data_IF_992553985956
#
_entry.id   IF_992553985956
#
_cell.length_a   1.000
_cell.length_b   1.000
_cell.length_c   1.000
_cell.angle_alpha   90.00
_cell.angle_beta   90.00
_cell.angle_gamma   90.00
#
_symmetry.space_group_name_H-M   'P 1'
#
loop_
_entity.id
_entity.type
_entity.pdbx_description
1 polymer ?
#
# COMPACT_ATOMS: atom_id res chain seq x y z
N UNK A 1 -25.11 -1.36 27.63
CA UNK A 1 -23.60 -1.91 27.30
C UNK A 1 -23.16 -0.93 25.79
N UNK A 2 -22.24 -0.88 25.44
CA UNK A 2 -21.53 -0.52 24.43
C UNK A 2 -22.01 -1.25 22.82
N UNK A 3 -22.61 -0.58 21.96
CA UNK A 3 -22.67 -1.45 20.70
C UNK A 3 -21.53 -2.25 20.27
N UNK A 4 -21.68 -3.27 20.11
CA UNK A 4 -20.20 -4.07 19.24
C UNK A 4 -20.03 -3.40 18.04
N UNK A 5 -18.78 -3.01 17.56
CA UNK A 5 -17.67 -3.39 16.69
C UNK A 5 -17.96 -4.53 15.74
N UNK A 6 -18.82 -3.87 14.49
CA UNK A 6 -18.68 -4.96 13.91
C UNK A 6 -17.95 -4.48 12.14
N UNK A 7 -17.14 -5.31 12.11
CA UNK A 7 -16.35 -5.40 10.73
C UNK A 7 -16.71 -6.20 9.52
N UNK A 8 -17.32 -5.75 8.34
CA UNK A 8 -17.80 -6.55 7.35
C UNK A 8 -16.42 -7.11 6.23
N UNK A 9 -15.60 -7.66 6.56
CA UNK A 9 -14.70 -7.94 5.58
C UNK A 9 -15.32 -8.35 4.23
N UNK A 10 -15.24 -8.04 2.94
CA UNK A 10 -15.42 -8.19 1.81
C UNK A 10 -14.28 -8.52 1.08
N UNK A 11 -14.12 -10.10 0.67
CA UNK A 11 -12.75 -10.79 0.16
C UNK A 11 -13.08 -10.96 -1.04
N UNK A 12 -12.21 -10.50 -2.39
CA UNK A 12 -12.53 -11.28 -3.50
C UNK A 12 -12.28 -12.39 -3.65
N UNK A 13 -11.46 -13.14 -2.67
CA UNK A 13 -10.51 -14.61 -2.67
C UNK A 13 -11.45 -15.53 -2.35
N UNK A 14 -11.59 -17.00 -2.96
CA UNK A 14 -12.57 -17.65 -3.00
C UNK A 14 -12.31 -18.27 -1.35
N UNK A 15 -11.42 -17.93 -0.25
CA UNK A 15 -11.57 -17.91 0.74
C UNK A 15 -10.80 -16.39 1.14
N UNK A 16 -11.80 -15.42 2.22
CA UNK A 16 -11.02 -14.55 3.32
C UNK A 16 -9.86 -14.83 3.90
N UNK A 17 -9.34 -13.42 4.26
CA UNK A 17 -7.63 -13.49 4.41
C UNK A 17 -7.10 -13.52 5.94
N UNK A 18 -7.27 -15.09 6.41
CA UNK A 18 -6.74 -15.14 7.71
C UNK A 18 -5.47 -14.35 8.63
N UNK A 19 -5.02 -13.20 7.40
CA UNK A 19 -3.96 -12.38 7.87
C UNK A 19 -4.92 -10.89 8.54
N UNK A 20 -5.79 -10.62 7.10
CA UNK A 20 -6.87 -9.21 7.91
C UNK A 20 -7.66 -9.54 9.12
N UNK A 21 -8.31 -11.37 9.11
CA UNK A 21 -9.25 -11.41 10.54
C UNK A 21 -7.87 -11.05 11.80
N UNK A 22 -6.88 -11.86 11.82
CA UNK A 22 -5.97 -11.21 12.69
C UNK A 22 -6.01 -9.86 13.35
N UNK A 23 -5.52 -9.13 12.11
CA UNK A 23 -5.13 -7.70 12.39
C UNK A 23 -6.38 -7.08 13.16
N UNK A 24 -7.80 -7.73 12.89
CA UNK A 24 -8.83 -6.73 13.14
C UNK A 24 -9.28 -7.23 14.14
N UNK A 25 -8.67 -8.26 14.78
CA UNK A 25 -9.47 -8.85 16.34
C UNK A 25 -8.03 -8.50 16.85
N UNK A 26 -6.92 -8.13 16.59
CA UNK A 26 -5.83 -7.35 17.42
C UNK A 26 -6.14 -5.82 17.35
N UNK A 27 -7.14 -4.88 16.84
CA UNK A 27 -7.40 -4.12 16.34
C UNK A 27 -8.68 -3.78 17.50
N UNK A 28 -9.21 -4.43 17.73
CA UNK A 28 -10.12 -4.63 19.04
C UNK A 28 -11.83 -4.67 18.12
N UNK A 29 -11.84 -5.17 17.39
CA UNK A 29 -13.10 -5.96 16.36
C UNK A 29 -13.80 -6.38 17.09
N UNK A 30 -15.19 -6.29 17.31
CA UNK A 30 -15.54 -7.26 18.64
C UNK A 30 -16.10 -8.29 17.65
N UNK A 31 -16.98 -8.43 16.71
CA UNK A 31 -17.29 -9.19 15.61
C UNK A 31 -16.93 -8.94 14.09
N UNK A 32 -16.52 -10.05 13.25
CA UNK A 32 -15.95 -9.91 12.28
C UNK A 32 -16.90 -11.06 11.43
N UNK A 33 -17.74 -10.59 10.48
CA UNK A 33 -18.47 -11.09 9.24
C UNK A 33 -17.04 -11.16 8.17
N UNK A 34 -17.05 -12.26 7.52
CA UNK A 34 -16.03 -12.64 6.78
C UNK A 34 -16.92 -13.09 5.58
N UNK A 35 -16.89 -12.65 4.71
CA UNK A 35 -17.60 -12.98 3.33
C UNK A 35 -16.12 -12.85 2.28
N UNK A 36 -16.73 -14.01 1.36
CA UNK A 36 -15.53 -14.36 0.83
C UNK A 36 -15.84 -14.54 -0.65
N UNK A 37 -14.96 -14.75 -1.58
CA UNK A 37 -15.68 -14.88 -3.34
C UNK A 37 -17.07 -13.91 -3.62
N UNK A 38 -16.17 -12.69 -3.20
CA UNK A 38 -17.58 -11.35 -3.35
C UNK A 38 -16.78 -11.07 -4.46
N UNK A 39 -18.07 -10.90 -5.21
CA UNK A 39 -17.97 -10.28 -6.47
C UNK A 39 -18.87 -8.46 -6.89
N UNK A 40 -18.90 -8.16 -7.73
CA UNK A 40 -19.54 -6.79 -7.77
C UNK A 40 -21.26 -6.56 -7.36
N UNK A 41 -21.69 -7.64 -8.05
CA UNK A 41 -23.09 -8.17 -7.77
C UNK A 41 -23.71 -8.13 -6.65
N UNK A 42 -23.18 -8.57 -5.78
CA UNK A 42 -23.19 -9.00 -4.15
C UNK A 42 -22.95 -7.84 -3.52
N UNK A 43 -22.13 -6.92 -3.38
CA UNK A 43 -21.57 -6.30 -2.77
C UNK A 43 -22.90 -4.68 -2.01
N UNK A 44 -24.06 -4.68 -3.45
CA UNK A 44 -24.43 -3.98 -2.73
C UNK A 44 -25.71 -4.57 -1.77
N UNK A 45 -26.06 -5.76 -1.68
CA UNK A 45 -26.55 -6.03 -0.63
C UNK A 45 -25.94 -6.42 1.18
N UNK A 46 -24.54 -6.90 0.63
CA UNK A 46 -24.13 -6.49 1.92
C UNK A 46 -23.83 -5.25 2.92
N UNK A 47 -23.19 -4.10 1.33
CA UNK A 47 -23.49 -2.53 2.12
C UNK A 47 -24.85 -2.37 2.86
N UNK A 48 -26.37 -3.07 2.46
CA UNK A 48 -27.69 -2.98 2.76
C UNK A 48 -27.42 -3.57 4.02
N UNK A 49 -26.83 -4.27 4.04
CA UNK A 49 -26.83 -5.00 5.26
C UNK A 49 -26.29 -4.02 6.61
N UNK A 50 -24.92 -3.26 5.97
CA UNK A 50 -24.27 -3.09 6.99
C UNK A 50 -25.17 -1.25 7.60
N UNK A 51 -25.85 -0.63 6.94
CA UNK A 51 -25.85 0.60 6.83
C UNK A 51 -27.29 1.02 7.28
N UNK A 52 -28.58 -0.33 6.74
CA UNK A 52 -29.85 -0.35 7.43
C UNK A 52 -30.33 -0.97 9.06
N UNK A 53 -29.25 -1.93 8.97
CA UNK A 53 -29.47 -2.15 10.34
C UNK A 53 -29.22 -1.46 11.92
N UNK A 54 -28.85 -0.31 11.84
CA UNK A 54 -28.65 0.72 12.78
C UNK A 54 -29.17 1.74 12.47
N UNK A 55 -29.36 2.92 13.61
CA UNK A 55 -29.94 4.14 13.14
C UNK A 55 -28.66 4.99 13.26
N UNK A 56 -28.52 5.89 12.72
CA UNK A 56 -27.61 7.10 12.15
C UNK A 56 -26.55 7.66 13.31
N UNK A 57 -26.76 7.32 14.32
CA UNK A 57 -26.06 7.73 15.68
C UNK A 57 -25.04 6.71 15.66
N UNK A 58 -25.51 5.55 15.17
CA UNK A 58 -24.91 4.02 15.32
C UNK A 58 -24.22 3.58 14.67
N UNK A 59 -24.32 4.26 13.59
CA UNK A 59 -23.40 3.63 12.18
C UNK A 59 -22.36 3.52 12.28
N UNK A 60 -21.42 4.39 13.06
CA UNK A 60 -19.98 4.08 13.24
C UNK A 60 -19.17 2.59 14.04
N UNK A 61 -20.27 2.47 14.80
CA UNK A 61 -20.00 1.49 14.84
C UNK A 61 -19.98 -0.28 14.36
N UNK A 62 -20.16 0.05 13.21
CA UNK A 62 -20.02 -1.10 11.65
C UNK A 62 -19.00 -0.29 10.86
N UNK A 63 -18.25 -0.92 9.98
CA UNK A 63 -17.42 -0.84 9.27
C UNK A 63 -17.55 -1.90 8.26
N UNK A 64 -16.37 -1.25 6.92
CA UNK A 64 -16.12 -2.18 5.77
C UNK A 64 -14.55 -2.64 5.45
N UNK A 65 -14.31 -3.43 5.38
CA UNK A 65 -12.90 -3.88 4.85
C UNK A 65 -12.79 -4.75 3.58
N UNK A 66 -12.18 -4.18 2.25
CA UNK A 66 -12.07 -4.56 1.26
C UNK A 66 -10.58 -5.17 1.18
N UNK A 67 -10.77 -6.41 0.72
CA UNK A 67 -9.54 -7.26 1.39
C UNK A 67 -9.61 -7.90 -0.33
N UNK A 68 -8.52 -9.05 -0.26
CA UNK A 68 -8.55 -10.18 -1.52
C UNK A 68 -6.94 -9.98 -1.51
N UNK A 69 -6.69 -10.80 -2.84
CA UNK A 69 -5.41 -10.98 -3.62
C UNK A 69 -5.08 -10.19 -4.76
N UNK A 70 -6.19 -10.24 -5.38
CA UNK A 70 -6.22 -8.86 -6.27
C UNK A 70 -6.89 -7.73 -6.03
N UNK A 71 -5.80 -6.96 -6.33
CA UNK A 71 -6.06 -5.66 -6.14
C UNK A 71 -7.27 -4.83 -7.14
N UNK A 72 -7.19 -5.50 -8.25
CA UNK A 72 -8.17 -4.64 -9.11
C UNK A 72 -9.34 -4.90 -8.92
N UNK A 73 -9.86 -6.20 -8.70
CA UNK A 73 -11.10 -6.65 -8.84
C UNK A 73 -11.44 -5.98 -6.69
N UNK A 74 -10.25 -5.98 -5.85
CA UNK A 74 -10.51 -5.37 -4.99
C UNK A 74 -11.01 -4.16 -5.18
N UNK A 75 -10.60 -3.18 -5.80
CA UNK A 75 -10.48 -1.63 -6.89
C UNK A 75 -11.89 -1.41 -7.53
N UNK A 76 -12.68 -2.28 -7.88
CA UNK A 76 -14.02 -3.13 -8.53
C UNK A 76 -14.68 -2.86 -7.10
N UNK A 77 -14.72 -3.71 -6.19
CA UNK A 77 -15.57 -3.77 -5.15
C UNK A 77 -15.78 -2.67 -4.28
N UNK A 78 -14.49 -2.03 -3.95
CA UNK A 78 -14.57 -0.38 -3.40
C UNK A 78 -15.81 0.49 -4.05
N UNK A 79 -15.72 0.59 -5.77
CA UNK A 79 -16.28 1.29 -6.00
C UNK A 79 -17.64 0.90 -5.88
N UNK A 80 -18.10 -0.16 -5.70
CA UNK A 80 -19.58 -0.70 -5.62
C UNK A 80 -19.91 -0.15 -3.93
N UNK A 81 -18.98 -0.32 -3.49
CA UNK A 81 -19.01 -0.14 -2.34
C UNK A 81 -19.71 1.67 -2.08
N UNK A 82 -18.78 2.21 -2.68
CA UNK A 82 -19.11 3.82 -2.75
C UNK A 82 -20.52 3.66 -3.50
N UNK A 83 -20.82 3.41 -4.83
CA UNK A 83 -21.73 3.55 -5.05
C UNK A 83 -23.37 2.74 -4.48
N UNK A 84 -23.07 2.20 -3.28
CA UNK A 84 -23.90 1.70 -1.81
C UNK A 84 -24.46 2.50 -1.18
N UNK A 85 -23.41 3.71 -1.12
CA UNK A 85 -24.14 4.71 -0.43
C UNK A 85 -24.89 5.82 -0.75
N UNK A 86 -25.93 6.05 0.50
CA UNK A 86 -27.05 7.60 -0.27
C UNK A 86 -27.03 8.38 0.85
N UNK A 87 -26.88 9.51 0.69
CA UNK A 87 -27.32 10.65 1.60
C UNK A 87 -26.05 10.40 2.82
N UNK A 88 -26.59 10.54 4.12
CA UNK A 88 -26.11 10.36 4.97
C UNK A 88 -25.81 8.43 5.81
N UNK A 89 -26.24 7.75 4.82
CA UNK A 89 -26.30 6.47 5.28
C UNK A 89 -25.55 5.90 4.35
N UNK A 90 -23.94 5.71 5.26
CA UNK A 90 -22.92 5.42 4.51
C UNK A 90 -22.31 4.63 6.55
N UNK A 91 -21.23 4.01 5.93
CA UNK A 91 -20.17 3.61 7.12
C UNK A 91 -18.99 3.93 7.02
N UNK A 92 -17.75 3.74 7.68
CA UNK A 92 -16.05 3.80 7.18
C UNK A 92 -16.07 2.60 6.21
N UNK A 93 -14.68 2.61 5.59
CA UNK A 93 -14.53 1.30 4.49
C UNK A 93 -12.86 1.48 4.69
N UNK A 94 -12.64 0.60 4.96
CA UNK A 94 -10.64 0.61 4.93
C UNK A 94 -10.56 -0.39 3.18
N UNK A 95 -9.98 0.17 2.68
CA UNK A 95 -9.36 -1.16 1.02
C UNK A 95 -7.72 -1.40 1.62
N UNK A 96 -7.08 -2.60 1.48
CA UNK A 96 -6.01 -2.71 1.39
C UNK A 96 -5.82 -4.24 1.26
N UNK A 97 -6.63 -4.36 -0.19
CA UNK A 97 -6.19 -5.79 -0.55
C UNK A 97 -4.63 -6.19 -0.92
N UNK A 98 -4.63 -7.59 -0.51
CA UNK A 98 -2.82 -7.73 -0.28
C UNK A 98 -2.01 -7.00 0.28
N UNK A 99 -2.60 -6.48 1.18
CA UNK A 99 -1.77 -5.51 2.25
C UNK A 99 -0.65 -4.04 1.42
N UNK A 100 -1.89 -3.56 0.13
CA UNK A 100 -1.13 -3.16 -1.07
C UNK A 100 -1.02 -1.67 -0.73
N UNK A 101 -1.88 -1.16 -0.04
CA UNK A 101 -1.81 1.11 0.74
C UNK A 101 -0.49 0.64 2.05
N UNK A 102 -1.02 -0.20 2.54
CA UNK A 102 -0.26 -0.01 3.59
C UNK A 102 1.02 -0.51 3.81
N UNK A 103 1.21 -1.18 3.29
CA UNK A 103 2.92 -1.38 2.73
C UNK A 103 3.29 -0.72 1.97
N UNK A 104 2.66 0.03 0.77
CA UNK A 104 3.34 1.29 0.14
C UNK A 104 3.39 2.55 1.24
N UNK A 105 2.48 2.57 1.62
CA UNK A 105 2.53 3.69 2.96
C UNK A 105 3.46 3.41 3.70
N UNK A 106 3.85 2.16 4.52
CA UNK A 106 4.90 1.87 5.11
C UNK A 106 6.58 2.23 4.61
N UNK A 107 6.66 2.22 3.55
CA UNK A 107 7.39 2.24 2.87
C UNK A 107 8.13 3.96 2.32
N UNK A 108 6.88 4.57 2.17
CA UNK A 108 7.09 6.00 1.88
C UNK A 108 7.43 6.33 3.31
N UNK A 109 6.90 6.41 4.28
CA UNK A 109 6.95 6.85 5.83
C UNK A 109 8.36 6.62 5.96
N UNK A 110 9.10 5.07 6.05
CA UNK A 110 10.56 4.80 6.23
C UNK A 110 11.55 5.52 5.33
N UNK A 111 10.95 5.96 4.10
CA UNK A 111 12.20 7.10 3.16
C UNK A 111 12.04 8.31 3.85
N UNK A 112 10.93 8.87 3.69
CA UNK A 112 10.63 9.80 4.64
C UNK A 112 11.53 10.38 5.76
N UNK A 113 12.13 9.67 6.47
CA UNK A 113 12.67 9.07 7.57
C UNK A 113 14.25 9.83 7.58
N UNK A 114 14.67 9.52 6.20
CA UNK A 114 15.76 9.62 5.79
C UNK A 114 16.10 10.57 4.47
N UNK A 115 14.85 11.09 3.67
CA UNK A 115 15.63 12.09 2.92
C UNK A 115 14.10 12.78 2.91
N UNK A 116 14.34 13.90 2.77
CA UNK A 116 13.20 14.73 2.15
C UNK A 116 12.64 14.68 0.90
N UNK A 117 11.19 14.00 0.67
CA UNK A 117 11.09 13.79 0.09
C UNK A 117 10.62 14.69 -1.64
N UNK A 118 10.46 15.96 -1.19
CA UNK A 118 9.95 16.89 -1.80
C UNK A 118 11.73 17.48 -2.42
N UNK A 119 11.33 17.03 -4.20
CA UNK A 119 12.38 17.20 -4.53
C UNK A 119 13.47 16.18 -4.99
N UNK A 120 13.31 14.95 -4.23
CA UNK A 120 14.22 13.89 -4.45
C UNK A 120 13.99 12.74 -5.88
N UNK A 121 15.07 12.39 -6.29
CA UNK A 121 14.85 11.23 -7.05
C UNK A 121 14.81 10.00 -6.28
N UNK A 122 13.52 9.43 -6.63
CA UNK A 122 12.86 8.10 -6.41
C UNK A 122 13.01 6.89 -7.37
N UNK A 123 13.09 5.71 -7.36
CA UNK A 123 13.33 4.61 -8.46
C UNK A 123 12.21 3.73 -7.74
N UNK A 124 11.45 3.46 -8.29
CA UNK A 124 10.78 2.36 -7.87
C UNK A 124 10.17 1.40 -9.06
N UNK A 125 11.56 0.28 -8.86
CA UNK A 125 11.53 -1.08 -9.10
C UNK A 125 9.79 -1.83 -8.96
N UNK A 126 9.84 -2.68 -10.14
CA UNK A 126 8.87 -2.99 -10.50
C UNK A 126 7.47 -2.69 -9.83
N UNK A 127 7.61 -1.34 -10.42
CA UNK A 127 6.88 -0.16 -9.62
C UNK A 127 5.41 -0.52 -11.06
N UNK A 128 4.98 -1.04 -11.21
CA UNK A 128 3.61 -1.79 -12.31
C UNK A 128 2.44 -2.46 -11.38
N UNK A 129 3.37 -3.26 -10.41
CA UNK A 129 2.42 -4.07 -9.26
C UNK A 129 1.46 -3.00 -8.36
N UNK A 130 0.78 -3.55 -7.54
CA UNK A 130 -0.10 -3.06 -6.54
C UNK A 130 0.67 -1.75 -5.84
N UNK A 131 1.40 -2.81 -4.77
CA UNK A 131 2.37 -2.37 -3.96
C UNK A 131 3.38 -0.96 -4.31
N UNK A 132 3.84 -0.82 -5.89
CA UNK A 132 4.67 0.00 -6.71
C UNK A 132 4.12 1.23 -6.77
N UNK A 133 2.41 1.34 -7.83
CA UNK A 133 1.90 1.69 -7.99
C UNK A 133 1.62 2.91 -6.96
N UNK A 134 1.20 2.13 -5.90
CA UNK A 134 0.79 3.40 -5.05
C UNK A 134 2.06 4.19 -4.29
N UNK A 135 3.26 3.21 -4.52
CA UNK A 135 4.33 3.98 -3.24
C UNK A 135 4.91 5.03 -4.62
N UNK A 136 5.03 4.89 -5.89
CA UNK A 136 5.34 5.83 -7.35
C UNK A 136 4.45 6.92 -6.83
N UNK A 137 2.56 7.14 -6.33
CA UNK A 137 1.64 8.03 -6.09
C UNK A 137 2.09 8.54 -5.06
N UNK A 138 2.21 7.79 -3.76
CA UNK A 138 2.63 8.62 -2.32
C UNK A 138 4.17 9.48 -2.99
N UNK A 139 4.77 8.99 -3.13
CA UNK A 139 6.28 9.28 -3.54
C UNK A 139 6.11 10.91 -4.30
N UNK A 140 5.06 11.09 -5.37
CA UNK A 140 4.80 11.80 -6.34
C UNK A 140 4.08 12.72 -5.64
N UNK A 141 2.97 12.70 -4.94
CA UNK A 141 2.42 13.19 -4.09
C UNK A 141 2.98 14.53 -3.10
N UNK A 142 4.34 13.46 -2.74
CA UNK A 142 4.93 14.17 -1.78
C UNK A 142 6.30 15.17 -2.15
N UNK A 143 6.07 15.28 -3.56
CA UNK A 143 6.79 16.44 -4.46
C UNK A 143 8.03 15.65 -4.91
N UNK A 144 8.17 14.11 -4.35
CA UNK A 144 9.56 13.57 -5.43
C UNK A 144 9.49 13.49 -6.95
N UNK A 145 10.58 13.28 -7.86
CA UNK A 145 10.50 13.22 -8.92
C UNK A 145 10.70 11.82 -8.94
N UNK A 146 9.68 11.12 -9.82
CA UNK A 146 9.61 9.21 -9.81
C UNK A 146 9.98 8.74 -10.66
N UNK A 147 10.98 7.58 -10.58
CA UNK A 147 11.07 7.22 -11.67
C UNK A 147 10.42 5.49 -11.37
N UNK A 148 9.46 5.21 -12.21
CA UNK A 148 8.42 4.30 -11.92
C UNK A 148 9.22 2.90 -13.30
N UNK A 149 10.24 1.91 -12.54
CA UNK A 149 10.50 1.10 -13.81
C UNK A 149 9.65 -0.26 -13.52
N UNK A 150 9.91 -0.94 -14.69
CA UNK A 150 9.12 -2.14 -15.40
C UNK A 150 9.80 -3.04 -16.41
N UNK A 151 10.01 -4.46 -15.96
CA UNK A 151 10.70 -4.85 -17.47
C UNK A 151 9.97 -4.25 -18.88
N UNK A 152 8.97 -3.84 -18.74
CA UNK A 152 7.76 -3.38 -19.92
C UNK A 152 7.83 -1.98 -19.84
N UNK A 153 8.26 -1.39 -20.44
CA UNK A 153 8.44 0.42 -20.63
C UNK A 153 7.02 1.11 -20.71
N UNK A 154 6.18 -0.34 -21.53
CA UNK A 154 4.36 0.42 -21.78
C UNK A 154 3.79 0.42 -20.76
N UNK A 155 4.03 -1.07 -19.79
CA UNK A 155 3.47 -1.34 -18.59
C UNK A 155 3.76 0.23 -17.22
N UNK A 156 4.97 0.62 -17.70
CA UNK A 156 5.43 1.37 -16.76
C UNK A 156 5.34 3.01 -17.13
N UNK A 157 4.95 3.30 -18.21
CA UNK A 157 4.34 4.35 -19.02
C UNK A 157 2.92 4.79 -19.17
N UNK A 158 1.94 3.17 -18.87
CA UNK A 158 0.43 3.57 -18.42
C UNK A 158 0.24 3.61 -16.83
N UNK A 159 1.34 2.92 -15.88
CA UNK A 159 1.52 3.41 -14.36
C UNK A 159 1.62 5.06 -14.43
N UNK A 160 2.29 5.56 -15.25
CA UNK A 160 3.04 6.94 -15.00
C UNK A 160 1.78 7.81 -15.45
N UNK A 161 1.04 7.79 -17.00
CA UNK A 161 -0.10 8.67 -16.84
C UNK A 161 -1.25 8.05 -15.99
N UNK A 162 -1.80 6.96 -15.66
CA UNK A 162 -2.78 6.79 -14.81
C UNK A 162 -2.11 7.75 -12.98
N UNK A 163 -1.11 7.46 -12.47
CA UNK A 163 -0.66 8.67 -11.54
C UNK A 163 -0.76 9.82 -11.63
N UNK A 164 -0.56 10.51 -13.25
CA UNK A 164 -0.71 11.77 -13.21
C UNK A 164 -2.24 12.42 -13.28
N UNK A 165 -3.38 11.47 -13.81
CA UNK A 165 -4.49 11.34 -13.73
C UNK A 165 -5.02 12.02 -12.03
N UNK A 166 -4.21 11.16 -11.47
CA UNK A 166 -4.67 11.56 -9.84
C UNK A 166 -4.08 12.60 -9.03
N UNK A 167 -2.71 13.17 -9.90
CA UNK A 167 -1.93 13.91 -8.87
C UNK A 167 -1.81 14.68 -10.23
N UNK A 168 -1.97 15.85 -9.72
CA UNK A 168 -1.29 17.02 -10.41
C UNK A 168 -0.06 17.61 -10.41
N UNK A 169 0.41 17.78 -11.47
CA UNK A 169 1.99 18.15 -11.66
C UNK A 169 2.97 17.38 -11.52
N UNK A 170 2.52 15.90 -11.18
CA UNK A 170 3.39 14.61 -10.51
C UNK A 170 4.51 14.93 -11.87
N UNK A 171 5.76 14.30 -11.19
CA UNK A 171 7.07 14.59 -11.95
C UNK A 171 7.53 12.96 -12.05
N UNK A 172 7.23 12.21 -13.23
CA UNK A 172 6.90 10.99 -13.14
C UNK A 172 7.80 10.73 -14.80
N UNK A 173 8.69 9.41 -14.47
CA UNK A 173 9.67 8.70 -15.84
C UNK A 173 9.51 7.87 -15.78
N UNK A 174 9.18 6.64 -16.88
CA UNK A 174 8.76 5.59 -17.21
C UNK A 174 10.50 5.34 -17.13
N UNK A 175 10.54 3.88 -16.57
CA UNK A 175 12.04 3.26 -17.17
C UNK A 175 11.95 1.79 -17.27
N UNK A 176 12.24 0.67 -18.36
CA UNK A 176 13.01 -0.02 -18.61
C UNK A 176 13.45 -0.92 -18.00
N UNK A 177 13.54 -2.47 -17.37
CA UNK A 177 14.45 -2.76 -16.78
C UNK A 177 14.51 -4.41 -17.05
N UNK A 178 14.52 -4.33 -18.61
CA UNK A 178 14.69 -5.20 -18.90
C UNK A 178 15.65 -5.81 -19.36
N UNK A 179 16.95 -5.17 -19.55
CA UNK A 179 18.42 -5.42 -19.27
C UNK A 179 19.15 -4.98 -18.05
N UNK A 180 20.53 -5.72 -18.25
CA UNK A 180 21.04 -4.76 -16.88
C UNK A 180 21.65 -2.97 -17.27
N UNK A 181 21.38 -2.65 -18.49
CA UNK A 181 22.08 -1.33 -18.95
C UNK A 181 21.16 -0.30 -18.98
N UNK A 182 19.81 -0.52 -18.68
CA UNK A 182 18.17 -0.30 -18.61
C UNK A 182 17.85 -0.51 -16.89
N UNK A 183 18.41 -1.29 -16.16
CA UNK A 183 18.18 -1.19 -14.59
C UNK A 183 19.56 -0.34 -14.70
N UNK A 184 20.74 -0.42 -14.86
CA UNK A 184 21.38 0.34 -14.00
C UNK A 184 21.00 2.09 -14.67
N UNK A 185 20.63 2.52 -15.98
CA UNK A 185 19.99 3.73 -16.08
C UNK A 185 18.65 4.21 -14.81
N UNK A 186 17.99 3.15 -14.53
CA UNK A 186 16.99 3.29 -14.16
C UNK A 186 17.39 3.65 -12.12
N UNK A 187 18.09 3.09 -11.99
CA UNK A 187 19.11 3.05 -10.21
C UNK A 187 19.72 4.00 -10.28
N UNK A 188 20.47 4.66 -11.30
CA UNK A 188 21.60 5.52 -10.89
C UNK A 188 21.26 7.48 -10.99
N UNK A 189 21.54 7.48 -9.55
CA UNK A 189 21.73 8.83 -8.97
C UNK A 189 20.31 8.86 -8.37
N UNK A 190 19.56 7.79 -8.36
CA UNK A 190 18.50 8.04 -7.18
C UNK A 190 18.61 8.01 -5.77
N UNK A 191 17.87 8.75 -4.90
CA UNK A 191 18.17 9.00 -3.61
C UNK A 191 17.64 8.05 -2.72
N UNK A 192 16.04 7.40 -3.65
CA UNK A 192 15.59 6.47 -2.69
C UNK A 192 15.27 5.78 -3.59
N UNK A 193 15.46 3.94 -3.40
CA UNK A 193 15.29 3.05 -4.23
C UNK A 193 14.29 2.23 -3.50
N UNK A 194 13.18 1.94 -4.35
CA UNK A 194 11.92 0.61 -4.08
C UNK A 194 12.14 -0.33 -4.39
N UNK A 195 12.51 -1.62 -4.35
CA UNK A 195 11.76 -2.49 -4.84
C UNK A 195 11.20 -3.43 -4.67
N UNK A 196 9.98 -3.59 -5.44
CA UNK A 196 8.73 -3.91 -4.99
C UNK A 196 8.15 -4.98 -5.85
N UNK A 197 9.19 -5.93 -6.09
CA UNK A 197 9.25 -7.15 -6.63
C UNK A 197 7.92 -8.13 -6.35
N UNK A 198 7.94 -9.18 -7.13
CA UNK A 198 7.23 -10.44 -6.26
C UNK A 198 7.87 -10.84 -5.63
N UNK A 199 7.64 -11.82 -5.15
CA UNK A 199 8.04 -12.98 -3.96
C UNK A 199 9.43 -13.48 -4.50
N UNK A 200 10.47 -13.62 -4.21
CA UNK A 200 11.34 -14.62 -4.89
C UNK A 200 12.38 -14.22 -5.77
N UNK A 201 11.87 -12.69 -6.41
CA UNK A 201 12.43 -12.01 -7.87
C UNK A 201 13.46 -11.02 -7.28
N UNK A 202 14.71 -10.97 -7.56
CA UNK A 202 15.69 -10.59 -7.82
C UNK A 202 15.48 -9.26 -8.84
N UNK A 203 15.59 -7.78 -8.57
CA UNK A 203 15.67 -6.80 -9.33
C UNK A 203 16.96 -6.22 -9.66
N UNK A 204 18.10 -6.16 -8.91
CA UNK A 204 19.20 -5.54 -9.01
C UNK A 204 20.29 -6.85 -8.92
N UNK A 205 20.92 -6.79 -10.26
CA UNK A 205 21.68 -7.86 -9.73
C UNK A 205 23.13 -7.34 -8.81
N UNK A 206 24.10 -8.04 -8.24
CA UNK A 206 24.71 -7.71 -7.24
C UNK A 206 25.77 -6.97 -7.68
N UNK A 207 26.92 -6.95 -9.02
CA UNK A 207 27.36 -5.50 -10.06
C UNK A 207 27.01 -4.61 -9.88
N UNK A 208 25.05 -4.11 -10.52
CA UNK A 208 24.99 -3.08 -10.21
C UNK A 208 24.85 -2.45 -9.32
N UNK A 209 24.54 -3.09 -8.45
CA UNK A 209 24.33 -2.88 -6.65
C UNK A 209 25.45 -2.27 -6.36
N UNK A 210 26.78 -2.97 -6.35
CA UNK A 210 28.15 -2.14 -5.82
C UNK A 210 28.63 -1.08 -6.63
N UNK A 211 28.31 -0.95 -7.85
CA UNK A 211 28.59 0.06 -8.85
C UNK A 211 27.82 1.61 -8.92
N UNK A 212 26.50 0.51 -9.32
CA UNK A 212 25.63 2.03 -9.39
C UNK A 212 25.00 2.26 -8.54
N UNK A 213 24.59 1.90 -7.35
CA UNK A 213 23.61 2.68 -5.99
C UNK A 213 24.57 3.72 -5.37
N UNK A 214 23.85 4.28 -4.79
CA UNK A 214 24.29 5.25 -4.22
C UNK A 214 23.49 6.11 -3.68
N UNK A 215 21.64 5.25 -3.45
CA UNK A 215 20.79 6.02 -2.80
C UNK A 215 21.24 6.19 -1.43
N UNK A 216 20.55 7.47 -1.04
CA UNK A 216 20.68 7.40 0.84
C UNK A 216 19.38 6.27 1.29
N UNK A 217 18.15 5.82 1.14
CA UNK A 217 17.94 4.99 1.36
C UNK A 217 17.17 3.85 0.07
N UNK A 218 17.57 2.74 0.74
CA UNK A 218 16.92 1.29 -0.28
C UNK A 218 16.46 0.35 0.78
N UNK A 219 14.82 0.12 0.25
CA UNK A 219 13.83 -0.25 0.67
C UNK A 219 13.46 -1.88 0.06
N UNK A 220 13.52 -2.83 0.46
CA UNK A 220 13.36 -4.30 -0.37
C UNK A 220 11.93 -4.49 0.26
N UNK A 221 10.88 -4.63 -0.39
CA UNK A 221 9.84 -5.20 -0.14
C UNK A 221 9.38 -6.93 -0.28
N UNK A 222 10.57 -7.20 -0.67
CA UNK A 222 10.16 -8.80 -0.90
C UNK A 222 10.93 -9.74 0.38
N UNK A 223 9.77 -10.22 1.33
CA UNK A 223 10.45 -11.11 2.43
C UNK A 223 10.91 -12.60 1.82
N UNK A 224 10.83 -13.12 0.51
CA UNK A 224 11.18 -14.37 0.04
C UNK A 224 12.28 -14.47 -1.00
N UNK A 225 13.56 -15.41 -0.19
CA UNK A 225 14.68 -15.45 -1.02
C UNK A 225 14.94 -15.87 -2.73
N UNK A 226 15.38 -15.58 -3.51
CA UNK A 226 16.11 -14.66 -3.45
C UNK A 226 15.99 -13.13 -3.10
N UNK A 227 16.51 -11.85 -2.45
CA UNK A 227 16.26 -10.76 -2.27
C UNK A 227 15.64 -10.06 -3.71
N UNK A 228 15.09 -8.58 -3.63
CA UNK A 228 15.30 -7.98 -5.12
C UNK A 228 16.34 -7.26 -5.17
N UNK A 229 16.87 -6.94 -3.24
CA UNK A 229 17.77 -6.13 -3.39
C UNK A 229 18.95 -6.54 -3.27
N UNK A 230 20.21 -6.60 -3.71
CA UNK A 230 21.43 -7.74 -2.66
C UNK A 230 22.20 -7.12 -1.60
N UNK A 231 22.05 -7.75 -0.63
CA UNK A 231 22.22 -7.58 0.22
C UNK A 231 21.71 -6.80 1.85
N UNK A 232 20.37 -6.57 1.24
CA UNK A 232 19.18 -6.50 1.88
C UNK A 232 18.34 -7.48 2.41
N UNK A 233 18.67 -7.25 3.89
CA UNK A 233 18.00 -8.53 4.67
C UNK A 233 16.47 -8.53 4.94
N UNK A 234 15.61 -9.20 5.14
CA UNK A 234 14.08 -9.14 5.41
C UNK A 234 14.41 -8.04 6.60
N UNK A 235 14.73 -7.99 7.19
CA UNK A 235 14.66 -7.70 8.91
C UNK A 235 15.48 -6.60 9.11
N UNK A 236 16.12 -6.04 7.88
CA UNK A 236 16.70 -4.46 8.02
C UNK A 236 15.74 -3.48 8.17
N UNK A 237 15.69 -2.60 9.47
CA UNK A 237 15.52 -1.78 9.87
C UNK A 237 16.00 -0.64 10.06
N UNK A 238 16.47 0.51 9.00
CA UNK A 238 17.16 1.69 9.31
C UNK A 238 18.66 1.07 9.32
N UNK A 239 19.17 -0.27 8.92
CA UNK A 239 20.31 -0.48 9.14
C UNK A 239 21.41 -0.11 7.40
N UNK A 240 22.39 0.47 8.00
CA UNK A 240 23.52 0.94 7.18
C UNK A 240 24.15 0.02 6.63
N UNK A 241 24.36 0.03 5.14
CA UNK A 241 25.08 -0.59 3.92
C UNK A 241 25.65 -0.25 3.26
N UNK A 242 26.92 -0.43 3.16
CA UNK A 242 27.63 0.51 2.15
C UNK A 242 27.53 2.11 1.83
N UNK A 243 26.96 3.10 2.76
CA UNK A 243 26.13 4.28 3.14
C UNK A 243 24.96 4.14 2.73
N UNK A 244 24.09 3.17 2.35
CA UNK A 244 23.02 3.07 2.18
C UNK A 244 22.42 2.95 3.50
N UNK A 245 20.93 3.38 3.21
CA UNK A 245 19.98 2.64 4.67
C UNK A 245 19.13 1.90 4.24
N UNK A 246 19.06 0.77 4.80
CA UNK A 246 18.70 -0.31 4.10
C UNK A 246 17.23 -0.80 4.98
N UNK A 247 16.45 -0.77 4.21
CA UNK A 247 15.07 -1.75 5.19
C UNK A 247 14.41 -3.22 4.29
N UNK A 248 14.46 -4.05 5.12
CA UNK A 248 13.24 -5.22 4.57
C UNK A 248 12.24 -5.20 4.36
N UNK A 249 11.99 -6.22 4.24
CA UNK A 249 9.83 -6.32 4.13
C UNK A 249 9.19 -6.41 5.43
N UNK A 250 10.28 -7.09 6.41
CA UNK A 250 9.84 -7.51 7.74
C UNK A 250 10.10 -6.13 8.67
N UNK A 251 11.11 -5.14 8.03
CA UNK A 251 11.48 -4.30 8.63
C UNK A 251 11.15 -3.17 8.65
N UNK A 252 10.07 -2.88 7.56
CA UNK A 252 9.59 -1.88 6.85
C UNK A 252 7.75 -2.73 7.40
N UNK A 253 7.55 -3.94 7.51
CA UNK A 253 5.86 -4.41 8.01
C UNK A 253 5.62 -4.33 9.48
N UNK A 254 6.30 -3.64 9.96
CA UNK A 254 6.26 -3.25 11.81
C UNK A 254 5.31 -1.88 11.42
N UNK A 255 5.57 -1.13 11.02
CA UNK A 255 4.76 0.43 10.68
C UNK A 255 3.74 -0.11 10.13
N UNK A 256 3.85 -1.29 8.54
CA UNK A 256 2.95 -1.60 8.52
C UNK A 256 1.58 -2.08 9.10
N UNK A 257 2.34 -2.77 9.75
CA UNK A 257 1.31 -3.57 11.17
C UNK A 257 0.80 -1.97 11.82
N UNK A 258 1.40 -1.32 12.10
CA UNK A 258 0.95 -0.55 12.91
C UNK A 258 -0.04 0.60 12.42
N UNK A 259 -0.38 0.97 11.14
CA UNK A 259 -0.66 1.77 10.25
C UNK A 259 -2.33 1.02 9.95
N UNK A 260 -1.90 0.12 9.95
CA UNK A 260 -3.26 -1.13 9.28
C UNK A 260 -4.35 -1.32 10.75
N UNK A 261 -3.49 -1.92 11.97
CA UNK A 261 -4.12 -1.61 13.08
C UNK A 261 -4.92 -0.41 13.17
N UNK A 262 -4.47 0.91 13.32
CA UNK A 262 -4.75 2.03 13.72
C UNK A 262 -5.62 2.73 12.76
N UNK A 263 -6.27 2.11 11.09
CA UNK A 263 -6.67 2.17 10.23
C UNK A 263 -8.15 1.41 10.95
N UNK A 264 -8.09 0.20 11.38
CA UNK A 264 -9.37 -0.44 11.21
C UNK A 264 -10.22 0.44 12.29
N UNK A 265 -8.66 0.74 13.56
CA UNK A 265 -9.86 1.28 14.94
C UNK A 265 -10.53 2.84 14.56
N UNK A 266 -9.78 3.52 13.54
CA UNK A 266 -10.33 4.48 13.19
C UNK A 266 -11.43 4.49 12.47
N UNK A 267 -11.92 3.30 11.90
CA UNK A 267 -12.75 3.14 10.90
C UNK A 267 -14.35 3.46 12.36
N UNK A 268 -14.24 2.72 13.50
CA UNK A 268 -15.34 2.89 14.37
C UNK A 268 -15.31 4.51 14.87
N UNK A 269 -14.32 5.63 14.82
CA UNK A 269 -14.43 6.61 15.30
C UNK A 269 -15.75 7.42 14.58
N UNK A 270 -15.99 7.41 13.50
CA UNK A 270 -16.87 8.09 12.24
C UNK A 270 -17.40 7.45 11.70
N UNK A 271 -18.45 7.29 10.69
CA UNK A 271 -19.27 6.10 9.68
C UNK A 271 -18.81 6.84 8.39
N UNK A 272 -17.91 7.83 8.27
CA UNK A 272 -17.36 8.68 6.97
C UNK A 272 -16.26 8.19 6.44
N UNK A 273 -14.83 7.47 7.09
CA UNK A 273 -13.90 7.63 6.95
C UNK A 273 -13.70 6.64 5.50
N UNK A 274 -13.04 6.89 4.92
CA UNK A 274 -12.54 6.43 3.48
C UNK A 274 -10.88 6.12 3.42
N UNK A 275 -10.59 5.18 3.80
CA UNK A 275 -9.18 4.62 3.99
C UNK A 275 -8.45 3.99 2.38
N UNK A 276 -8.11 4.49 1.72
CA UNK A 276 -7.47 4.07 0.96
C UNK A 276 -6.00 4.95 0.60
N UNK A 277 -5.09 4.58 -0.15
CA UNK A 277 -3.76 4.48 -0.04
C UNK A 277 -3.34 6.49 0.12
N UNK A 278 -3.87 7.43 0.25
CA UNK A 278 -3.91 9.06 0.64
C UNK A 278 -4.08 9.07 1.77
N UNK A 279 -5.25 8.50 2.33
CA UNK A 279 -6.05 8.68 3.66
C UNK A 279 -4.83 7.95 4.85
N UNK A 280 -5.02 7.02 4.37
CA UNK A 280 -4.01 6.05 5.08
C UNK A 280 -2.58 6.67 5.42
N UNK A 281 -2.03 6.92 4.37
CA UNK A 281 -0.42 7.89 4.25
C UNK A 281 -0.59 9.46 5.65
N UNK A 282 -1.84 10.04 5.26
CA UNK A 282 -2.02 11.10 6.33
C UNK A 282 -2.39 9.92 7.84
N UNK A 283 -2.81 9.22 8.03
CA UNK A 283 -3.18 8.62 9.43
C UNK A 283 -1.22 7.89 9.92
N UNK A 284 -0.81 7.64 8.73
CA UNK A 284 0.69 6.92 8.82
C UNK A 284 1.49 8.15 9.51
N UNK A 285 1.58 8.99 8.83
CA UNK A 285 2.18 10.38 9.16
C UNK A 285 1.86 10.80 10.69
N UNK A 286 0.30 10.69 11.12
CA UNK A 286 0.24 11.05 12.59
C UNK A 286 0.68 10.11 13.28
N UNK A 287 1.19 8.76 13.11
CA UNK A 287 1.25 7.73 13.60
C UNK A 287 2.82 7.57 13.63
N UNK A 288 3.83 8.47 12.76
CA UNK A 288 5.08 8.65 12.93
C UNK A 288 5.81 9.48 13.23
N UNK A 289 5.09 10.49 13.82
CA UNK A 289 5.50 11.83 14.32
C UNK A 289 4.76 11.64 16.05
N UNK A 290 4.56 10.28 16.44
CA UNK A 290 4.75 10.15 18.27
C UNK A 290 5.66 9.24 18.73
#
# INVERSE_FOLDING_TARGET
>A
MPRPKILVQLDSDAQASVFDAVVAVDAGVDQLLQYRAVDAGSVRALVHGAIFTRGMADLHHTAIFVGGSDVTTGETLLQEVRRSFFGPMRVSVLFDANGANTTAVAAVLVARRHVELAGATATVLAGTGPVGQRTARLLARAGAHVRVASRRLDRASATCTQIRQAVADAQLVPYATSTSDETARAIDGCDILVAAGAAGVELVPADLWQSHVRARVAIDLNAVPPAGLPGVEPHDKAIERDGTICYGAIGTGGLKMKIHKAAIRSLFETNDRWFDADELYQLGCSLDSE
#
